data_IF_960820280248
#
_entry.id   IF_960820280248
#
_cell.length_a   1.000
_cell.length_b   1.000
_cell.length_c   1.000
_cell.angle_alpha   90.00
_cell.angle_beta   90.00
_cell.angle_gamma   90.00
#
_symmetry.space_group_name_H-M   'P 1'
#
loop_
_entity.id
_entity.type
_entity.pdbx_description
1 polymer ?
#
# COMPACT_ATOMS: atom_id res chain seq x y z
N UNK A 1 -8.75 -4.41 20.34
CA UNK A 1 -9.39 -3.89 18.82
C UNK A 1 -8.45 -2.81 17.98
N UNK A 2 -8.52 -1.55 19.07
CA UNK A 2 -7.89 -0.15 18.85
C UNK A 2 -6.34 0.03 18.81
N UNK A 3 -5.79 -0.86 19.30
CA UNK A 3 -4.49 -1.10 19.78
C UNK A 3 -3.85 -1.63 18.52
N UNK A 4 -4.30 -2.44 18.49
CA UNK A 4 -3.55 -3.49 17.06
C UNK A 4 -3.63 -2.46 15.70
N UNK A 5 -4.53 -2.04 15.45
CA UNK A 5 -4.63 -0.13 14.16
C UNK A 5 -3.64 0.43 14.67
N UNK A 6 -2.94 0.68 15.31
CA UNK A 6 -2.19 1.79 15.53
C UNK A 6 -0.64 1.19 15.24
N UNK A 7 -0.35 -0.33 15.96
CA UNK A 7 0.79 -1.38 15.49
C UNK A 7 1.49 -1.51 14.47
N UNK A 8 0.12 -1.65 13.69
CA UNK A 8 -0.22 -1.79 11.70
C UNK A 8 0.49 -0.63 11.39
N UNK A 9 -0.04 0.45 11.38
CA UNK A 9 -0.05 1.88 11.20
C UNK A 9 1.09 2.23 11.29
N UNK A 10 1.84 2.10 12.27
CA UNK A 10 3.65 2.66 12.90
C UNK A 10 4.24 1.53 11.74
N UNK A 11 3.97 -0.15 11.80
CA UNK A 11 4.94 -0.51 11.04
C UNK A 11 5.02 -0.06 9.64
N UNK A 12 3.51 0.05 9.14
CA UNK A 12 3.46 0.78 7.69
C UNK A 12 4.73 2.10 7.29
N UNK A 13 4.42 2.90 8.54
CA UNK A 13 4.88 4.14 8.32
C UNK A 13 6.66 3.55 8.47
N UNK A 14 7.21 3.08 9.46
CA UNK A 14 8.90 2.71 9.36
C UNK A 14 9.02 1.88 8.44
N UNK A 15 8.05 0.87 7.59
CA UNK A 15 9.04 0.55 6.42
C UNK A 15 8.85 1.63 5.06
N UNK A 16 7.48 2.54 5.14
CA UNK A 16 7.79 3.47 4.02
C UNK A 16 9.07 4.49 4.35
N UNK A 17 9.14 4.56 5.96
CA UNK A 17 10.37 5.71 6.01
C UNK A 17 11.60 5.31 5.95
N UNK A 18 12.21 3.51 5.99
CA UNK A 18 13.28 3.20 5.31
C UNK A 18 13.36 3.22 4.11
N UNK A 19 12.24 3.38 2.94
CA UNK A 19 12.46 3.66 1.94
C UNK A 19 12.26 4.68 1.03
N UNK A 20 12.18 5.77 1.92
CA UNK A 20 11.88 7.33 1.69
C UNK A 20 13.19 8.08 0.61
N UNK A 21 12.97 8.73 -0.17
CA UNK A 21 13.96 9.47 -0.77
C UNK A 21 14.47 10.25 -0.38
N UNK A 22 13.67 10.94 0.77
CA UNK A 22 13.87 12.29 1.38
C UNK A 22 13.27 12.53 2.64
N UNK A 23 13.46 13.67 3.39
CA UNK A 23 12.57 13.99 4.48
C UNK A 23 11.18 14.48 4.01
N UNK A 24 10.70 14.88 2.95
CA UNK A 24 9.21 15.36 2.47
C UNK A 24 8.82 13.95 2.66
N UNK A 25 9.26 12.80 1.86
CA UNK A 25 8.66 11.63 1.71
C UNK A 25 8.77 10.75 3.38
N UNK A 26 9.86 10.98 4.15
CA UNK A 26 9.78 10.28 5.28
C UNK A 26 9.27 11.10 6.20
N UNK A 27 8.94 12.15 6.59
CA UNK A 27 8.14 13.04 7.33
C UNK A 27 6.97 13.13 7.60
N UNK A 28 6.53 13.18 6.23
CA UNK A 28 4.92 13.58 6.20
C UNK A 28 4.37 12.70 4.90
N UNK A 29 5.19 12.06 3.22
CA UNK A 29 4.63 11.07 3.00
C UNK A 29 4.33 9.85 3.57
N UNK A 30 5.07 9.14 4.26
CA UNK A 30 5.13 7.94 4.76
C UNK A 30 4.14 7.65 6.00
N UNK A 31 4.24 8.95 7.03
CA UNK A 31 2.98 8.91 7.60
C UNK A 31 1.19 8.82 7.30
N UNK A 32 1.11 9.58 6.19
CA UNK A 32 -0.20 9.75 5.28
C UNK A 32 -0.06 8.71 4.59
N UNK A 33 0.29 8.27 4.34
CA UNK A 33 0.30 7.02 3.12
C UNK A 33 -0.03 5.85 4.30
N UNK A 34 0.53 5.68 5.06
CA UNK A 34 0.35 4.33 6.38
C UNK A 34 -0.80 4.31 6.95
N UNK A 35 -1.56 6.03 7.62
CA UNK A 35 -2.67 6.20 7.58
C UNK A 35 -3.94 5.80 6.82
N UNK A 36 -3.58 6.44 5.22
CA UNK A 36 -4.32 5.75 4.57
C UNK A 36 -4.66 3.95 4.14
N UNK A 37 -3.21 3.68 4.52
CA UNK A 37 -3.76 2.21 4.15
C UNK A 37 -4.46 1.36 4.93
N UNK A 38 -4.61 1.82 6.48
CA UNK A 38 -5.99 1.47 7.03
C UNK A 38 -7.01 1.56 6.95
N UNK A 39 -7.72 2.60 5.30
CA UNK A 39 -9.29 2.62 5.52
C UNK A 39 -9.71 1.32 4.26
N UNK A 40 -10.63 1.22 4.44
CA UNK A 40 -11.39 0.03 3.60
C UNK A 40 -11.15 -0.15 2.14
N UNK A 41 -10.90 0.84 1.41
CA UNK A 41 -10.97 1.19 0.10
C UNK A 41 -9.91 0.50 -0.88
N UNK A 42 -9.54 1.14 -2.04
CA UNK A 42 -8.04 0.65 -2.51
C UNK A 42 -6.90 2.13 -2.41
N UNK A 43 -5.39 1.79 -1.80
CA UNK A 43 -5.09 3.06 -1.22
C UNK A 43 -5.03 4.11 -2.16
N UNK A 44 -4.55 3.65 -3.63
CA UNK A 44 -4.75 4.85 -4.34
C UNK A 44 -5.92 5.83 -4.36
N UNK A 45 -7.34 5.41 -4.16
CA UNK A 45 -8.08 6.38 -4.28
C UNK A 45 -8.15 6.86 -2.92
N UNK A 46 -7.94 6.21 -1.53
CA UNK A 46 -7.59 6.32 -0.36
C UNK A 46 -6.90 8.10 -0.38
N UNK A 47 -6.23 7.66 -0.90
CA UNK A 47 -4.93 8.65 -1.28
C UNK A 47 -5.38 9.77 -2.58
N UNK A 48 -6.31 9.56 -3.01
CA UNK A 48 -7.08 10.67 -3.85
C UNK A 48 -6.61 10.74 -5.07
N UNK A 49 -5.76 9.38 -5.61
CA UNK A 49 -4.60 9.24 -6.80
C UNK A 49 -6.25 8.90 -7.91
N UNK A 50 -6.02 9.20 -9.03
CA UNK A 50 -7.28 8.46 -10.04
C UNK A 50 -7.01 7.29 -10.48
N UNK A 51 -5.79 6.42 -10.08
CA UNK A 51 -5.29 5.00 -10.74
C UNK A 51 -4.41 4.29 -10.40
N UNK A 52 -4.39 3.08 -10.55
CA UNK A 52 -3.07 1.98 -9.97
C UNK A 52 -1.75 2.77 -10.99
N UNK A 53 -1.97 3.45 -11.90
CA UNK A 53 -1.01 3.93 -12.74
C UNK A 53 0.16 4.96 -11.59
N UNK A 54 -0.93 6.06 -11.48
CA UNK A 54 -0.83 7.44 -10.54
C UNK A 54 -0.01 7.17 -9.11
N UNK A 55 -0.44 5.97 -8.83
CA UNK A 55 -0.33 5.22 -7.32
C UNK A 55 1.25 4.55 -7.86
N UNK A 56 1.59 3.74 -8.97
CA UNK A 56 2.94 3.33 -9.03
C UNK A 56 4.11 4.49 -9.53
N UNK A 57 3.57 5.43 -10.40
CA UNK A 57 4.14 6.74 -10.33
C UNK A 57 5.05 7.40 -8.81
N UNK A 58 3.86 7.28 -8.08
CA UNK A 58 4.12 8.14 -6.64
C UNK A 58 4.42 6.98 -5.88
N UNK A 59 4.54 5.98 -5.84
CA UNK A 59 6.11 5.13 -5.20
C UNK A 59 7.28 5.36 -5.70
N UNK A 60 7.49 5.26 -6.84
CA UNK A 60 8.39 5.42 -7.81
C UNK A 60 9.26 6.45 -7.45
N UNK A 61 8.52 7.44 -7.19
CA UNK A 61 9.19 8.87 -7.01
C UNK A 61 9.39 8.98 -5.79
N UNK A 62 8.64 8.35 -4.85
CA UNK A 62 8.99 8.60 -2.90
C UNK A 62 9.69 7.88 -2.01
N UNK A 63 9.31 6.60 -2.66
CA UNK A 63 9.63 5.24 -2.32
C UNK A 63 10.70 4.05 -3.01
N UNK A 64 11.60 4.98 -4.26
CA UNK A 64 11.72 4.33 -5.18
C UNK A 64 12.58 2.77 -4.99
N UNK A 65 13.25 2.44 -3.92
CA UNK A 65 13.73 1.37 -3.19
C UNK A 65 12.77 0.35 -2.77
N UNK A 66 11.41 0.33 -2.26
CA UNK A 66 10.31 0.19 -2.24
C UNK A 66 9.54 -0.39 -3.53
N UNK A 67 9.75 0.18 -4.51
CA UNK A 67 9.25 0.28 -6.48
C UNK A 67 9.82 -0.70 -6.58
N UNK A 68 11.43 -0.57 -6.58
CA UNK A 68 11.81 -1.75 -7.28
C UNK A 68 11.44 -3.23 -6.98
N UNK A 69 11.47 -3.20 -5.53
CA UNK A 69 11.47 -4.85 -4.80
C UNK A 69 9.85 -5.24 -5.50
N UNK A 70 9.06 -4.45 -5.66
CA UNK A 70 7.48 -4.36 -5.73
C UNK A 70 7.17 -5.42 -6.96
N UNK A 71 7.13 -6.97 -6.95
CA UNK A 71 6.54 -7.64 -8.21
C UNK A 71 4.91 -6.63 -8.76
N UNK A 72 5.02 -6.94 -10.48
CA UNK A 72 4.74 -5.89 -11.14
C UNK A 72 3.09 -6.04 -10.84
N UNK A 73 2.49 -7.07 -11.05
CA UNK A 73 1.19 -7.65 -11.23
C UNK A 73 0.60 -7.67 -9.51
N UNK A 74 1.38 -7.30 -8.52
CA UNK A 74 0.47 -7.62 -7.09
C UNK A 74 0.31 -5.84 -6.65
N UNK A 75 -1.16 -6.03 -5.88
CA UNK A 75 -1.25 -4.47 -5.46
C UNK A 75 -0.59 -3.82 -4.60
N UNK A 76 -0.28 -2.08 -4.61
CA UNK A 76 -0.06 -1.67 -3.67
C UNK A 76 0.11 -2.19 -2.06
N UNK A 77 -1.02 -1.93 -1.79
CA UNK A 77 -1.48 -2.07 -0.08
C UNK A 77 -1.29 -3.72 -0.07
N UNK A 78 -1.29 -4.54 -0.86
CA UNK A 78 -1.01 -6.13 -0.67
C UNK A 78 0.28 -5.90 -0.17
N UNK A 79 1.12 -6.03 -1.51
CA UNK A 79 2.46 -5.57 -1.11
C UNK A 79 2.69 -5.00 -0.09
N UNK A 80 2.86 -3.80 0.45
CA UNK A 80 3.04 -2.96 1.47
C UNK A 80 3.07 -3.93 3.10
N UNK A 81 1.88 -4.95 3.16
CA UNK A 81 1.51 -5.11 4.17
C UNK A 81 1.75 -7.06 3.71
N UNK A 82 2.09 -7.23 2.86
CA UNK A 82 3.05 -8.87 3.13
C UNK A 82 4.69 -8.30 3.72
N UNK A 83 5.18 -7.21 3.18
CA UNK A 83 6.36 -6.46 3.76
C UNK A 83 6.88 -6.40 5.61
N UNK A 84 5.34 -6.30 5.96
CA UNK A 84 5.33 -5.93 7.66
C UNK A 84 5.08 -7.27 8.06
N UNK A 85 4.84 -8.57 7.07
CA UNK A 85 3.89 -9.92 7.53
C UNK A 85 2.52 -9.95 8.33
N UNK A 86 1.80 -8.82 7.85
CA UNK A 86 0.73 -8.62 7.89
C UNK A 86 -0.71 -8.89 7.09
N UNK A 87 -2.13 -9.08 7.03
CA UNK A 87 -2.88 -8.75 6.29
C UNK A 87 -3.49 -7.35 6.16
N UNK A 88 -4.24 -6.63 5.29
CA UNK A 88 -4.57 -5.45 5.49
C UNK A 88 -5.86 -5.56 6.02
N UNK A 89 -6.24 -4.38 6.91
CA UNK A 89 -7.53 -4.20 7.17
C UNK A 89 -8.89 -4.80 6.73
N UNK A 90 -9.14 -3.95 5.10
CA UNK A 90 -9.76 -4.23 4.09
C UNK A 90 -9.91 -5.73 3.49
N UNK A 91 -8.96 -6.86 3.61
CA UNK A 91 -9.02 -7.85 3.08
C UNK A 91 -9.53 -8.99 4.01
N UNK A 92 -9.88 -8.60 5.41
CA UNK A 92 -10.50 -9.34 6.71
C UNK A 92 -11.67 -9.60 6.45
N UNK A 93 -12.34 -9.04 5.31
CA UNK A 93 -13.91 -8.76 5.61
C UNK A 93 -14.34 -8.33 4.03
N UNK A 94 -13.70 -8.35 2.73
CA UNK A 94 -13.76 -8.12 2.11
C UNK A 94 -14.49 -9.50 0.59
N UNK A 95 -15.66 -9.63 0.78
CA UNK A 95 -16.48 -10.63 -0.17
C UNK A 95 -15.97 -10.70 -1.29
N UNK A 96 -14.60 -9.58 -1.97
CA UNK A 96 -14.26 -9.29 -3.16
C UNK A 96 -13.04 -10.28 -3.16
N UNK A 97 -12.98 -11.21 -2.55
CA UNK A 97 -12.02 -12.55 -3.35
C UNK A 97 -11.83 -12.30 -4.75
N UNK A 98 -12.71 -12.21 -5.23
CA UNK A 98 -12.96 -12.38 -6.78
C UNK A 98 -12.09 -11.38 -7.30
N UNK A 99 -12.12 -10.46 -6.74
CA UNK A 99 -11.75 -8.80 -7.49
C UNK A 99 -9.70 -8.40 -7.61
N UNK A 100 -9.52 -9.33 -6.37
CA UNK A 100 -7.60 -9.03 -6.54
C UNK A 100 -7.34 -10.61 -7.07
N UNK A 101 -7.80 -11.18 -7.86
CA UNK A 101 -7.39 -11.99 -8.96
C UNK A 101 -7.93 -11.55 -10.59
N UNK A 102 -8.51 -10.71 -10.68
CA UNK A 102 -9.22 -10.14 -11.89
C UNK A 102 -8.07 -9.20 -12.59
N UNK A 103 -6.71 -9.76 -11.99
CA UNK A 103 -5.41 -9.61 -13.37
C UNK A 103 -4.89 -10.57 -13.82
N UNK A 104 -5.48 -11.33 -13.60
CA UNK A 104 -5.40 -12.98 -14.85
C UNK A 104 -6.01 -12.23 -16.00
N UNK A 105 -5.66 -11.52 -17.14
CA UNK A 105 -6.14 -11.69 -17.81
C UNK A 105 -6.56 -12.74 -19.03
N UNK A 106 -7.27 -13.04 -18.88
CA UNK A 106 -8.16 -14.56 -19.78
C UNK A 106 -7.36 -13.91 -21.40
N UNK A 107 -6.43 -14.79 -21.34
CA UNK A 107 -6.15 -14.92 -23.06
C UNK A 107 -6.85 -16.31 -23.55
N UNK A 108 -8.14 -16.38 -24.08
CA UNK A 108 -8.73 -16.94 -25.01
C UNK A 108 -7.85 -16.70 -26.53
#
# INVERSE_FOLDING_TARGET
MKMDLKIVEKEVCDLLQKHSVNSLAHDVLAPWVAYKSLAMGHLYSDLGLKSRTEMGRFMQRNFPTLAQDKPKDKLWKKFIYDEIGKIAPACKNCSDNISCFSCISVNI
#
